data_IF_385601544762
#
_entry.id   IF_385601544762
#
_cell.length_a   1.000
_cell.length_b   1.000
_cell.length_c   1.000
_cell.angle_alpha   90.00
_cell.angle_beta   90.00
_cell.angle_gamma   90.00
#
_symmetry.space_group_name_H-M   'P 1'
#
loop_
_entity.id
_entity.type
_entity.pdbx_description
1 polymer ?
#
# COMPACT_ATOMS: atom_id res chain seq x y z
N UNK A 1 35.27 -4.92 -100.51
CA UNK A 1 36.93 -5.56 -100.55
C UNK A 1 37.32 -5.97 -99.31
N UNK A 2 37.34 -7.60 -99.77
CA UNK A 2 37.33 -8.35 -98.56
C UNK A 2 37.35 -9.14 -96.83
N UNK A 3 36.75 -10.05 -97.20
CA UNK A 3 36.49 -10.59 -95.85
C UNK A 3 38.07 -11.36 -95.72
N UNK A 4 38.23 -12.52 -94.86
CA UNK A 4 37.89 -12.60 -93.53
C UNK A 4 39.27 -13.12 -92.44
N UNK A 5 39.30 -14.03 -91.98
CA UNK A 5 38.57 -15.04 -90.80
C UNK A 5 39.23 -14.86 -89.34
N UNK A 6 38.42 -16.21 -88.53
CA UNK A 6 38.68 -17.59 -87.93
C UNK A 6 38.90 -17.00 -86.21
N UNK A 7 37.83 -18.05 -86.03
CA UNK A 7 38.12 -19.05 -84.68
C UNK A 7 39.02 -18.55 -83.46
N UNK A 8 38.60 -18.57 -82.27
CA UNK A 8 39.22 -20.07 -81.06
C UNK A 8 38.13 -19.80 -80.03
N UNK A 9 37.12 -20.90 -80.22
CA UNK A 9 36.40 -21.73 -79.03
C UNK A 9 37.66 -21.23 -77.77
N UNK A 10 36.85 -20.82 -76.46
CA UNK A 10 37.35 -21.97 -75.30
C UNK A 10 36.17 -21.52 -74.38
N UNK A 11 35.89 -23.07 -73.91
CA UNK A 11 35.33 -23.78 -72.93
C UNK A 11 35.20 -22.38 -71.48
N UNK A 12 34.31 -21.96 -71.31
CA UNK A 12 33.94 -22.06 -70.34
C UNK A 12 33.30 -22.59 -69.06
N UNK A 13 33.94 -23.10 -67.91
CA UNK A 13 33.56 -24.24 -67.06
C UNK A 13 32.69 -23.34 -66.28
N UNK A 14 31.47 -23.32 -66.26
CA UNK A 14 30.44 -22.54 -65.12
C UNK A 14 30.65 -23.31 -63.50
N UNK A 15 31.11 -22.56 -62.79
CA UNK A 15 31.42 -22.87 -61.06
C UNK A 15 29.63 -22.42 -60.73
N UNK A 16 28.89 -23.57 -60.58
CA UNK A 16 27.82 -23.22 -59.97
C UNK A 16 28.15 -23.25 -58.21
N UNK A 17 28.15 -21.81 -57.53
CA UNK A 17 28.30 -21.72 -56.01
C UNK A 17 26.89 -21.54 -55.90
N UNK A 18 26.43 -22.83 -55.11
CA UNK A 18 25.26 -23.27 -54.22
C UNK A 18 24.81 -22.28 -52.72
N UNK A 19 24.88 -21.12 -53.08
CA UNK A 19 24.61 -20.02 -51.56
C UNK A 19 23.53 -21.11 -50.99
N UNK A 20 24.08 -21.41 -49.54
CA UNK A 20 23.14 -22.11 -48.58
C UNK A 20 22.93 -20.77 -47.50
N UNK A 21 22.19 -20.26 -48.04
CA UNK A 21 21.50 -19.28 -47.10
C UNK A 21 20.93 -19.97 -45.66
N UNK A 22 22.10 -19.76 -44.35
CA UNK A 22 22.18 -20.48 -43.44
C UNK A 22 20.76 -19.13 -42.51
N UNK A 23 19.51 -19.35 -42.03
CA UNK A 23 18.72 -18.96 -41.45
C UNK A 23 19.37 -18.76 -40.14
N UNK A 24 20.14 -18.04 -39.28
CA UNK A 24 19.96 -18.19 -37.82
C UNK A 24 18.73 -17.65 -37.46
N UNK A 25 17.79 -18.35 -37.06
CA UNK A 25 16.98 -17.95 -35.71
C UNK A 25 17.27 -17.47 -35.03
N UNK A 26 17.45 -16.09 -34.31
CA UNK A 26 17.74 -16.01 -33.32
C UNK A 26 16.51 -16.02 -32.31
N UNK A 27 16.26 -16.80 -31.12
CA UNK A 27 15.44 -16.99 -30.76
C UNK A 27 15.03 -15.97 -29.68
N UNK A 28 14.65 -15.00 -29.53
CA UNK A 28 14.52 -14.31 -28.72
C UNK A 28 14.17 -14.59 -27.24
N UNK A 29 14.35 -15.14 -26.65
CA UNK A 29 13.35 -15.70 -25.11
C UNK A 29 13.32 -14.13 -24.38
N UNK A 30 12.14 -13.45 -24.74
CA UNK A 30 11.71 -12.81 -23.83
C UNK A 30 11.39 -13.32 -22.50
N UNK A 31 12.33 -13.14 -21.58
CA UNK A 31 12.22 -12.96 -19.90
C UNK A 31 11.37 -12.53 -20.11
N UNK A 32 9.91 -12.78 -19.58
CA UNK A 32 9.17 -11.95 -18.92
C UNK A 32 9.31 -11.40 -17.69
N UNK A 33 9.44 -10.33 -17.46
CA UNK A 33 9.50 -9.34 -16.16
C UNK A 33 8.74 -9.02 -16.03
N UNK A 34 7.90 -10.37 -14.99
CA UNK A 34 6.62 -9.46 -14.28
C UNK A 34 7.11 -8.42 -13.51
N UNK A 35 6.01 -8.13 -12.95
CA UNK A 35 5.64 -7.08 -12.25
C UNK A 35 6.99 -6.71 -10.99
N UNK A 36 8.15 -6.07 -11.24
CA UNK A 36 8.85 -6.65 -10.30
C UNK A 36 8.32 -5.98 -9.02
N UNK A 37 8.36 -6.33 -7.62
CA UNK A 37 7.49 -6.19 -6.80
C UNK A 37 8.56 -4.61 -6.36
N UNK A 38 7.41 -3.66 -6.21
CA UNK A 38 8.53 -2.30 -5.67
C UNK A 38 9.10 -2.76 -4.42
N UNK A 39 10.37 -1.90 -4.88
CA UNK A 39 11.20 -2.42 -3.67
C UNK A 39 11.19 -1.35 -2.60
N UNK A 40 11.65 -2.12 -1.50
CA UNK A 40 11.23 -1.29 -0.04
C UNK A 40 12.41 -0.24 -0.20
N UNK A 41 11.94 1.08 -0.03
CA UNK A 41 12.63 2.19 0.19
C UNK A 41 13.45 2.28 1.45
N UNK A 42 12.33 1.74 2.47
CA UNK A 42 13.14 1.62 3.87
C UNK A 42 13.22 0.83 4.85
N UNK A 43 13.71 -0.40 4.56
CA UNK A 43 13.87 -1.37 5.29
C UNK A 43 14.62 -1.87 6.59
N UNK A 44 14.07 -2.37 7.17
CA UNK A 44 14.82 -2.33 8.61
C UNK A 44 16.29 -2.05 8.49
N UNK A 45 16.95 -0.81 9.59
CA UNK A 45 18.08 -0.48 9.64
C UNK A 45 18.74 -1.83 10.48
N UNK A 46 19.86 -2.08 9.66
CA UNK A 46 20.79 -3.33 10.44
C UNK A 46 21.42 -2.44 11.53
N UNK A 47 21.73 -3.25 12.94
CA UNK A 47 21.85 -2.89 13.56
C UNK A 47 23.12 -2.28 13.86
N UNK A 48 24.22 -2.33 13.66
CA UNK A 48 25.60 -1.91 12.89
C UNK A 48 25.64 -0.29 12.35
N UNK A 49 24.49 -0.04 11.93
CA UNK A 49 24.19 1.08 11.11
C UNK A 49 23.48 1.69 11.69
N UNK A 50 22.81 1.37 12.71
CA UNK A 50 21.86 2.25 13.76
C UNK A 50 22.59 3.78 14.67
N UNK A 51 22.11 4.79 14.77
CA UNK A 51 22.93 5.59 15.57
C UNK A 51 21.84 4.92 17.40
N UNK A 52 22.89 5.57 17.54
CA UNK A 52 22.56 5.82 19.70
C UNK A 52 20.99 6.24 20.09
N UNK A 53 20.93 7.23 19.52
CA UNK A 53 19.27 7.63 19.13
C UNK A 53 18.19 6.81 18.71
N UNK A 54 18.62 5.72 17.81
CA UNK A 54 17.53 4.74 16.94
C UNK A 54 17.84 3.53 17.55
N UNK A 55 18.41 3.29 18.41
CA UNK A 55 19.00 2.04 19.11
C UNK A 55 18.32 2.67 20.54
N UNK A 56 18.29 3.16 21.25
CA UNK A 56 17.33 3.99 22.39
C UNK A 56 16.22 3.97 22.03
N UNK A 57 15.44 4.54 21.12
CA UNK A 57 13.75 4.71 20.55
C UNK A 57 13.50 2.97 20.15
N UNK A 58 14.35 2.10 20.14
CA UNK A 58 14.11 0.38 19.66
C UNK A 58 13.84 0.39 20.86
N UNK A 59 14.66 0.33 21.73
CA UNK A 59 14.71 -0.31 22.69
C UNK A 59 13.44 0.00 23.83
N UNK A 60 13.68 1.54 23.67
CA UNK A 60 12.05 1.86 24.28
C UNK A 60 10.80 1.25 24.01
N UNK A 61 11.04 1.69 22.70
CA UNK A 61 9.22 0.91 21.45
C UNK A 61 9.13 -0.77 22.29
N UNK A 62 10.63 -1.61 22.02
CA UNK A 62 10.24 -2.98 22.83
C UNK A 62 9.79 -3.14 24.27
N UNK A 63 10.39 -1.89 25.04
CA UNK A 63 9.60 -2.00 26.64
C UNK A 63 8.05 -1.94 26.12
N UNK A 64 7.70 -0.52 25.76
CA UNK A 64 6.19 -0.27 25.96
C UNK A 64 5.03 -0.79 24.93
N UNK A 65 5.60 -1.53 24.29
CA UNK A 65 5.16 -2.59 23.25
C UNK A 65 4.87 -3.70 23.10
N UNK A 66 6.17 -4.55 23.61
CA UNK A 66 6.69 -5.78 24.19
C UNK A 66 6.99 -6.94 22.94
N UNK A 67 7.50 -5.82 21.88
CA UNK A 67 7.48 -6.16 20.56
C UNK A 67 8.95 -5.45 19.66
N UNK A 68 9.35 -6.25 18.51
CA UNK A 68 10.33 -5.28 18.07
C UNK A 68 9.80 -4.35 17.32
N UNK A 69 10.64 -3.44 16.58
CA UNK A 69 9.81 -2.22 15.78
C UNK A 69 9.57 -2.87 14.27
N UNK A 70 7.81 -3.03 13.97
CA UNK A 70 7.63 -3.55 12.97
C UNK A 70 6.95 -2.76 12.06
N UNK A 71 5.99 -2.65 11.15
CA UNK A 71 5.19 -2.53 10.11
C UNK A 71 5.63 -0.71 9.98
N UNK A 72 4.60 -0.03 9.97
CA UNK A 72 4.70 1.84 9.68
C UNK A 72 6.09 2.13 11.04
N UNK A 73 6.19 1.42 11.65
CA UNK A 73 7.14 1.78 12.26
C UNK A 73 8.35 1.32 12.27
N UNK A 74 8.54 1.34 11.16
CA UNK A 74 10.33 0.14 10.43
C UNK A 74 10.82 1.46 9.67
N UNK A 75 9.69 2.59 8.95
CA UNK A 75 10.35 3.81 7.88
C UNK A 75 10.16 4.78 9.19
N UNK A 76 9.21 4.73 9.98
CA UNK A 76 9.72 5.75 10.99
C UNK A 76 10.80 6.02 11.72
N UNK A 77 11.62 4.49 12.55
CA UNK A 77 12.53 4.94 12.43
C UNK A 77 13.49 5.91 12.60
N UNK A 78 13.26 6.09 11.10
CA UNK A 78 14.42 7.52 10.71
C UNK A 78 14.47 8.22 11.33
N UNK A 79 13.11 8.82 12.14
CA UNK A 79 13.17 9.59 13.47
C UNK A 79 12.68 9.39 14.59
N UNK A 80 13.82 8.90 15.10
CA UNK A 80 13.23 8.10 16.35
C UNK A 80 11.94 8.72 17.20
N UNK A 81 12.54 10.05 17.36
CA UNK A 81 11.17 11.01 18.46
C UNK A 81 9.84 10.53 17.81
N UNK A 82 9.47 10.89 16.59
CA UNK A 82 8.75 10.77 15.42
C UNK A 82 7.77 9.32 15.48
N UNK A 83 8.59 8.46 15.88
CA UNK A 83 8.16 7.08 15.64
C UNK A 83 7.94 6.50 17.14
N UNK A 84 8.57 6.99 18.11
CA UNK A 84 7.74 6.82 20.07
C UNK A 84 7.00 7.49 19.88
N UNK A 85 6.48 8.59 19.62
CA UNK A 85 5.25 9.72 19.69
C UNK A 85 4.03 8.89 19.01
N UNK A 86 4.52 8.64 18.02
CA UNK A 86 3.39 7.93 16.35
C UNK A 86 2.94 6.44 17.41
N UNK A 87 4.01 6.15 17.99
CA UNK A 87 3.89 4.77 18.97
C UNK A 87 2.21 4.79 19.47
N UNK A 88 3.03 5.51 21.02
CA UNK A 88 2.17 6.06 22.06
C UNK A 88 0.58 6.52 21.75
N UNK A 89 0.50 7.55 20.50
CA UNK A 89 -0.53 7.54 19.87
C UNK A 89 -1.70 6.81 19.47
N UNK A 90 -1.34 5.88 18.73
CA UNK A 90 -0.97 4.59 17.88
C UNK A 90 -1.42 3.74 19.18
N UNK A 91 -0.87 3.60 20.42
CA UNK A 91 -1.36 2.78 21.27
C UNK A 91 -2.59 2.95 21.95
N UNK A 92 -3.07 4.35 22.25
CA UNK A 92 -4.22 5.49 23.03
C UNK A 92 -5.36 4.97 21.60
N UNK A 93 -5.07 5.37 20.33
CA UNK A 93 -6.42 5.18 19.18
C UNK A 93 -6.84 3.72 19.23
N UNK A 94 -6.05 2.78 18.92
CA UNK A 94 -6.27 1.09 19.33
C UNK A 94 -6.88 0.77 20.39
N UNK A 95 -6.22 1.08 21.78
CA UNK A 95 -6.65 0.19 23.03
C UNK A 95 -7.24 1.20 23.90
N UNK A 96 -7.46 2.59 24.05
CA UNK A 96 -7.72 3.56 25.02
C UNK A 96 -8.70 4.51 24.75
N UNK A 97 -9.34 4.44 22.89
CA UNK A 97 -9.91 5.51 22.69
C UNK A 97 -11.70 5.02 23.45
N UNK A 98 -12.70 5.78 23.24
CA UNK A 98 -13.52 5.90 23.64
C UNK A 98 -14.71 5.07 22.67
N UNK A 99 -14.38 4.94 21.62
CA UNK A 99 -15.64 4.33 20.67
C UNK A 99 -15.38 2.68 20.58
N UNK A 100 -16.53 2.38 20.01
CA UNK A 100 -16.27 0.58 20.14
C UNK A 100 -15.58 0.00 19.05
N UNK A 101 -15.00 -0.72 19.71
CA UNK A 101 -13.94 -1.55 18.64
C UNK A 101 -13.86 -1.51 17.21
N UNK A 102 -14.81 -2.15 16.70
CA UNK A 102 -15.81 -2.56 15.81
C UNK A 102 -15.56 -1.33 14.38
N UNK A 103 -15.81 0.12 15.43
CA UNK A 103 -15.98 1.27 14.54
C UNK A 103 -14.65 1.83 14.70
N UNK A 104 -13.93 2.04 15.56
CA UNK A 104 -12.39 1.99 15.60
C UNK A 104 -12.02 1.64 13.99
N UNK A 105 -11.86 0.48 14.35
CA UNK A 105 -11.20 -0.08 13.19
C UNK A 105 -12.08 -0.18 11.38
N UNK A 106 -13.24 0.14 11.89
CA UNK A 106 -13.77 0.93 10.73
C UNK A 106 -13.33 1.67 10.23
N UNK A 107 -12.80 3.05 10.78
CA UNK A 107 -12.69 4.18 10.67
C UNK A 107 -11.18 4.20 9.95
N UNK A 108 -10.36 3.13 10.87
CA UNK A 108 -9.10 2.70 10.06
C UNK A 108 -8.94 2.37 8.53
N UNK A 109 -9.52 1.19 8.33
CA UNK A 109 -9.38 0.88 7.12
C UNK A 109 -10.39 1.47 6.09
N UNK A 110 -11.26 2.71 6.24
CA UNK A 110 -11.64 3.77 5.17
C UNK A 110 -10.00 4.46 4.99
N UNK A 111 -9.56 4.70 5.90
CA UNK A 111 -8.42 5.39 5.79
C UNK A 111 -7.44 4.87 4.95
N UNK A 112 -7.05 3.29 5.62
CA UNK A 112 -6.28 2.39 4.59
C UNK A 112 -6.60 2.60 2.87
N UNK A 113 -7.73 2.41 2.79
CA UNK A 113 -8.78 2.21 1.69
C UNK A 113 -8.33 3.78 1.01
N UNK A 114 -8.42 4.83 1.30
CA UNK A 114 -8.37 6.30 0.67
C UNK A 114 -7.41 6.23 0.81
N UNK A 115 -5.75 5.80 0.99
CA UNK A 115 -4.44 5.80 0.83
C UNK A 115 -4.56 4.68 -0.61
N UNK A 116 -4.97 4.05 -0.55
CA UNK A 116 -5.00 2.49 -1.34
C UNK A 116 -3.53 1.83 -0.28
N UNK A 117 -3.31 1.62 1.00
CA UNK A 117 -2.42 1.29 1.64
C UNK A 117 -2.58 -0.14 2.14
N UNK A 118 -2.12 -1.22 1.42
CA UNK A 118 -2.06 -2.55 1.03
C UNK A 118 -2.00 -3.33 2.52
N UNK A 119 -0.90 -2.59 2.96
CA UNK A 119 -0.22 -3.09 4.82
C UNK A 119 -1.36 -2.84 5.65
N UNK A 120 -1.94 -1.12 6.04
CA UNK A 120 -2.53 -1.04 7.05
C UNK A 120 -4.03 -1.71 6.67
N UNK A 121 -4.36 -1.61 5.60
CA UNK A 121 -5.66 -2.26 5.15
C UNK A 121 -5.66 -3.88 5.73
N UNK A 122 -4.57 -4.33 5.20
CA UNK A 122 -4.21 -5.66 5.73
C UNK A 122 -4.62 -6.12 6.95
N UNK A 123 -3.97 -5.63 7.76
CA UNK A 123 -3.63 -5.55 9.46
C UNK A 123 -5.31 -5.36 9.97
N UNK A 124 -5.94 -4.28 9.59
CA UNK A 124 -6.83 -3.81 9.89
C UNK A 124 -8.20 -4.00 9.99
N UNK A 125 -8.01 -4.90 8.18
CA UNK A 125 -9.36 -5.73 8.21
C UNK A 125 -9.55 -7.42 8.80
N UNK A 126 -8.20 -7.66 9.37
CA UNK A 126 -8.34 -8.61 10.42
C UNK A 126 -9.39 -8.05 11.57
N UNK A 127 -8.23 -7.14 11.99
CA UNK A 127 -8.77 -6.95 13.60
C UNK A 127 -10.64 -6.37 13.04
N UNK A 128 -10.71 -5.45 12.42
CA UNK A 128 -12.11 -5.96 12.07
C UNK A 128 -13.00 -6.62 12.09
N UNK A 129 -12.55 -7.63 11.53
CA UNK A 129 -13.30 -8.97 11.57
C UNK A 129 -13.83 -9.24 12.80
N UNK A 130 -12.49 -9.41 13.79
CA UNK A 130 -12.63 -9.84 15.08
C UNK A 130 -13.04 -9.08 15.89
N UNK A 131 -13.29 -7.85 15.51
CA UNK A 131 -14.29 -6.87 16.44
C UNK A 131 -15.84 -7.20 15.82
N UNK A 132 -16.10 -7.57 15.38
CA UNK A 132 -17.51 -7.79 14.60
C UNK A 132 -17.77 -6.87 13.21
N UNK A 133 -16.89 -6.43 12.58
CA UNK A 133 -17.56 -5.37 11.83
C UNK A 133 -18.18 -6.50 10.34
N UNK A 134 -19.38 -6.39 9.83
CA UNK A 134 -19.40 -7.06 8.68
C UNK A 134 -18.91 -7.11 7.93
N UNK A 135 -19.36 -8.79 7.07
CA UNK A 135 -17.78 -8.28 5.90
C UNK A 135 -18.27 -8.04 4.63
N UNK A 136 -19.33 -7.90 4.25
CA UNK A 136 -20.52 -7.12 3.49
C UNK A 136 -19.89 -5.62 3.20
N UNK A 137 -19.56 -4.86 5.17
CA UNK A 137 -19.10 -3.49 4.54
C UNK A 137 -17.43 -3.78 4.50
N UNK A 138 -16.60 -4.87 4.95
CA UNK A 138 -14.94 -4.76 4.68
C UNK A 138 -15.08 -4.75 2.72
N UNK A 139 -15.97 -6.08 2.41
CA UNK A 139 -15.93 -5.86 1.06
C UNK A 139 -15.88 -4.58 0.28
N UNK A 140 -16.85 -3.69 0.86
CA UNK A 140 -17.63 -2.37 0.01
C UNK A 140 -16.44 -1.83 0.35
N UNK A 141 -15.84 -1.30 1.39
CA UNK A 141 -14.49 -0.60 1.18
C UNK A 141 -13.26 -1.02 0.25
N UNK A 142 -12.86 -2.82 0.56
CA UNK A 142 -12.05 -3.29 -0.40
C UNK A 142 -12.66 -2.20 -2.01
N UNK A 143 -13.45 -2.67 -2.32
CA UNK A 143 -14.06 -2.10 -3.72
C UNK A 143 -14.13 -0.79 -4.20
N UNK A 144 -13.74 0.15 -3.19
CA UNK A 144 -14.25 1.74 -2.78
C UNK A 144 -15.37 1.80 -3.13
N UNK A 145 -16.59 1.51 -2.92
CA UNK A 145 -17.81 2.03 -2.44
C UNK A 145 -18.52 2.13 -1.15
N UNK A 146 -19.45 3.33 -1.37
CA UNK A 146 -19.77 3.07 -0.29
C UNK A 146 -20.52 2.04 0.21
N UNK A 147 -20.44 1.75 1.42
CA UNK A 147 -21.39 0.31 2.64
C UNK A 147 -23.10 0.53 2.11
N UNK A 148 -23.41 -0.73 1.60
CA UNK A 148 -25.11 -0.53 2.04
C UNK A 148 -25.37 -1.24 3.46
N UNK A 149 -26.57 -0.99 3.95
CA UNK A 149 -27.14 -1.76 5.69
C UNK A 149 -26.23 -1.22 6.27
N UNK A 150 -25.44 0.04 6.55
CA UNK A 150 -24.64 0.44 7.54
C UNK A 150 -25.99 0.65 8.96
N UNK A 151 -25.43 0.54 10.10
CA UNK A 151 -26.09 0.77 11.24
C UNK A 151 -26.02 2.45 11.32
N UNK A 152 -26.80 3.16 11.98
CA UNK A 152 -26.63 4.70 12.53
C UNK A 152 -25.07 5.08 12.69
N UNK A 153 -24.64 4.05 13.78
CA UNK A 153 -23.51 4.57 13.70
C UNK A 153 -22.26 4.08 12.69
N UNK A 154 -22.15 2.84 11.82
CA UNK A 154 -21.68 2.96 10.85
C UNK A 154 -21.68 4.05 10.03
N UNK A 155 -22.84 4.51 9.75
CA UNK A 155 -23.00 6.21 8.95
C UNK A 155 -22.00 6.91 9.48
N UNK A 156 -22.34 7.46 11.16
CA UNK A 156 -22.20 8.33 11.31
C UNK A 156 -20.35 8.34 11.47
N UNK A 157 -19.46 7.85 10.86
CA UNK A 157 -18.25 6.84 11.16
C UNK A 157 -18.14 7.15 9.76
N UNK A 158 -18.62 6.58 8.76
CA UNK A 158 -18.79 6.66 7.48
C UNK A 158 -18.41 8.65 6.70
N UNK A 159 -20.02 8.62 7.00
CA UNK A 159 -19.49 10.12 6.47
C UNK A 159 -19.04 11.00 7.15
N UNK A 160 -18.18 10.97 8.41
CA UNK A 160 -17.66 11.91 9.13
C UNK A 160 -16.41 12.10 8.64
N UNK A 161 -15.99 10.63 8.16
CA UNK A 161 -14.65 10.37 7.79
C UNK A 161 -14.58 10.99 6.44
N UNK A 162 -15.57 10.27 5.82
CA UNK A 162 -15.94 11.10 4.00
C UNK A 162 -15.79 12.66 4.09
N UNK A 163 -16.22 13.46 5.02
CA UNK A 163 -17.01 14.38 4.73
C UNK A 163 -15.10 15.52 5.43
N UNK A 164 -14.76 14.46 6.20
CA UNK A 164 -13.45 15.58 6.85
C UNK A 164 -12.65 15.43 6.01
N UNK A 165 -12.45 13.97 4.95
CA UNK A 165 -11.21 14.00 4.23
C UNK A 165 -11.64 14.71 2.59
N UNK A 166 -12.76 14.82 2.20
CA UNK A 166 -12.93 15.53 1.11
C UNK A 166 -13.11 16.99 0.95
N UNK A 167 -13.96 17.18 2.16
CA UNK A 167 -14.51 18.92 2.25
C UNK A 167 -13.27 19.49 2.93
N UNK A 168 -12.38 18.90 4.39
CA UNK A 168 -11.47 19.33 4.98
C UNK A 168 -12.70 19.72 6.18
N UNK A 169 -13.52 19.60 6.45
CA UNK A 169 -14.12 20.10 7.34
C UNK A 169 -15.11 19.09 7.35
N UNK A 170 -16.06 19.08 8.93
CA UNK A 170 -17.73 17.96 8.82
C UNK A 170 -18.81 18.92 8.53
N UNK A 171 -20.05 18.67 8.38
CA UNK A 171 -21.04 19.69 8.12
C UNK A 171 -21.57 19.42 9.77
N UNK A 172 -22.48 20.39 9.99
CA UNK A 172 -22.99 20.71 11.49
C UNK A 172 -23.75 19.41 11.63
N UNK A 173 -24.61 18.82 10.67
CA UNK A 173 -25.48 17.73 10.81
C UNK A 173 -24.40 16.54 11.12
N UNK A 174 -23.61 16.24 10.90
CA UNK A 174 -22.65 15.01 10.79
C UNK A 174 -22.13 15.37 12.03
N UNK A 175 -21.49 16.30 12.67
CA UNK A 175 -20.88 16.62 13.39
C UNK A 175 -22.07 16.78 14.59
N UNK A 176 -23.54 17.26 14.61
CA UNK A 176 -24.03 17.07 15.79
C UNK A 176 -24.46 15.69 16.32
N UNK A 177 -24.85 14.64 14.59
CA UNK A 177 -25.23 13.20 15.32
C UNK A 177 -23.54 13.08 15.77
N UNK A 178 -23.03 13.20 15.38
CA UNK A 178 -21.41 12.35 16.08
C UNK A 178 -21.04 12.92 17.66
N UNK A 179 -22.04 13.87 17.88
CA UNK A 179 -21.31 14.71 19.75
C UNK A 179 -22.75 13.98 20.20
N UNK A 180 -23.57 13.45 19.64
CA UNK A 180 -25.08 13.01 20.33
C UNK A 180 -24.86 12.07 20.39
N UNK A 181 -23.94 10.59 19.52
CA UNK A 181 -23.69 9.70 19.89
C UNK A 181 -22.66 9.30 20.41
N UNK A 182 -21.55 9.88 20.34
CA UNK A 182 -20.10 9.36 21.20
C UNK A 182 -19.54 10.72 22.11
N UNK A 183 -20.09 11.67 22.19
CA UNK A 183 -19.39 12.62 22.73
C UNK A 183 -18.57 13.55 22.43
N UNK A 184 -18.74 14.59 22.72
CA UNK A 184 -17.11 15.43 22.12
C UNK A 184 -15.90 14.94 22.53
N UNK A 185 -15.50 13.78 23.27
CA UNK A 185 -14.22 12.96 23.53
C UNK A 185 -14.21 12.07 22.18
N UNK A 186 -15.26 11.56 21.93
CA UNK A 186 -15.38 10.56 20.68
C UNK A 186 -15.10 11.37 19.47
N UNK A 187 -15.61 12.57 19.22
CA UNK A 187 -15.68 12.80 17.97
C UNK A 187 -13.83 13.36 17.53
N UNK A 188 -13.24 13.79 18.76
CA UNK A 188 -11.84 14.00 19.16
C UNK A 188 -10.76 12.36 18.40
N UNK A 189 -11.62 11.58 19.56
CA UNK A 189 -11.20 10.26 18.74
C UNK A 189 -11.22 10.21 17.17
N UNK A 190 -11.85 10.12 16.72
CA UNK A 190 -12.32 10.01 15.16
C UNK A 190 -11.74 11.26 14.49
N UNK A 191 -11.66 12.20 14.92
CA UNK A 191 -10.57 13.28 14.39
C UNK A 191 -9.01 12.33 14.21
N UNK A 192 -8.39 11.92 15.49
CA UNK A 192 -7.64 11.48 15.87
C UNK A 192 -7.26 10.22 15.34
N UNK A 193 -8.19 9.29 15.15
CA UNK A 193 -8.25 8.17 14.11
C UNK A 193 -7.85 8.80 12.53
N UNK A 194 -8.51 9.26 12.18
CA UNK A 194 -8.23 9.71 10.61
C UNK A 194 -7.12 10.29 10.25
N UNK A 195 -6.26 11.46 10.88
CA UNK A 195 -5.24 12.20 10.96
C UNK A 195 -4.20 11.00 11.58
N UNK A 196 -4.31 10.18 11.93
CA UNK A 196 -3.08 9.51 12.16
C UNK A 196 -2.85 8.10 11.46
N UNK A 197 -3.96 7.20 10.86
CA UNK A 197 -3.86 6.79 10.05
C UNK A 197 -3.73 7.11 8.96
N UNK A 198 -4.01 8.37 8.08
CA UNK A 198 -3.10 8.94 7.33
C UNK A 198 -1.80 9.10 7.38
N UNK A 199 -1.39 9.76 8.40
CA UNK A 199 -0.09 9.62 8.69
C UNK A 199 0.65 8.79 8.49
N UNK A 200 0.38 7.27 9.03
CA UNK A 200 0.62 5.59 8.81
C UNK A 200 0.63 5.35 7.43
N UNK A 201 -0.68 5.60 6.69
CA UNK A 201 -0.62 5.20 5.42
C UNK A 201 0.75 6.23 4.58
N UNK A 202 1.06 7.53 4.63
CA UNK A 202 2.10 8.39 4.14
C UNK A 202 3.19 7.65 4.56
N UNK A 203 3.39 7.33 5.94
CA UNK A 203 4.78 6.66 6.01
C UNK A 203 5.31 5.48 5.63
N UNK A 204 3.95 4.48 5.11
CA UNK A 204 4.03 3.18 4.73
C UNK A 204 4.03 3.34 3.31
N UNK A 205 3.53 3.80 2.53
CA UNK A 205 3.54 4.64 0.83
C UNK A 205 5.03 4.87 0.64
N UNK A 206 5.49 6.07 1.38
CA UNK A 206 6.99 6.38 1.36
C UNK A 206 8.05 5.57 0.91
N UNK A 207 7.42 4.76 2.29
CA UNK A 207 8.37 3.47 2.61
C UNK A 207 8.36 2.34 1.57
N UNK A 208 7.59 2.71 0.84
CA UNK A 208 6.81 0.85 0.31
C UNK A 208 7.19 -0.05 0.68
N UNK A 209 6.43 0.01 2.01
CA UNK A 209 6.46 -1.42 3.02
C UNK A 209 5.54 -2.66 2.37
N UNK A 210 6.03 -3.40 2.34
CA UNK A 210 5.68 -4.90 1.61
C UNK A 210 5.05 -4.88 2.16
N UNK A 211 3.44 -5.81 2.02
CA UNK A 211 2.91 -6.56 2.40
C UNK A 211 3.56 -8.00 3.19
N UNK A 212 3.72 -8.66 4.27
CA UNK A 212 3.75 -9.92 4.29
C UNK A 212 4.19 -10.78 3.53
N UNK A 213 5.09 -11.81 3.26
CA UNK A 213 5.36 -12.74 2.40
C UNK A 213 4.05 -13.81 2.39
N UNK A 214 3.87 -13.79 1.02
CA UNK A 214 2.50 -14.50 1.18
C UNK A 214 1.01 -13.99 1.34
N UNK A 215 1.01 -12.98 1.09
CA UNK A 215 0.06 -11.93 1.30
C UNK A 215 -0.45 -11.41 0.04
N UNK A 216 -1.20 -11.79 -0.59
CA UNK A 216 -1.67 -11.23 -2.02
C UNK A 216 -2.60 -9.36 -1.52
N UNK A 217 -2.08 -8.62 -2.19
CA UNK A 217 -3.03 -7.38 -2.44
C UNK A 217 -4.70 -7.53 -2.71
N UNK A 218 -5.74 -6.52 -1.62
CA UNK A 218 -7.12 -6.80 -1.59
C UNK A 218 -7.56 -5.77 -2.26
N UNK A 219 -7.07 -4.69 -2.09
CA UNK A 219 -7.77 -3.47 -2.71
C UNK A 219 -7.72 -3.18 -4.32
N UNK A 220 -9.06 -3.30 -4.78
CA UNK A 220 -9.43 -3.28 -5.84
C UNK A 220 -8.63 -1.67 -6.54
N UNK A 221 -8.53 -0.90 -7.77
CA UNK A 221 -8.41 0.06 -8.25
C UNK A 221 -9.62 0.66 -7.80
N UNK A 222 -9.43 2.37 -7.06
CA UNK A 222 -10.39 3.43 -6.73
C UNK A 222 -11.43 2.81 -8.11
N UNK A 223 -12.85 3.66 -8.19
CA UNK A 223 -13.59 3.78 -9.20
C UNK A 223 -13.36 4.88 -9.92
N UNK A 224 -13.39 5.31 -11.19
CA UNK A 224 -12.94 6.84 -11.76
C UNK A 224 -14.44 7.65 -11.79
#
# INVERSE_FOLDING_TARGET
>A
MQAPPHFCENDQMTLRFTTVAGFVVCAIVALGAGPAAAQDRLPPIPPEKQTEAQKKAAMEFRGERMTDVFGPFVPLSRSPQLMMDAARMGTYLRFGNTLPRALSEFAVILQARRWTQEYEFYIHAGDARTAGLPEEIIQAVIEGRRPEKMTDDQEIIYEFGRELNENRAVTDRTYARAVARFGEPGVMDLVGLNGFYTLISMALNVGRTPLPAGVAPALKPMPR
#
